data_IF_659514208821
#
_entry.id   IF_659514208821
#
_cell.length_a   1.000
_cell.length_b   1.000
_cell.length_c   1.000
_cell.angle_alpha   90.00
_cell.angle_beta   90.00
_cell.angle_gamma   90.00
#
_symmetry.space_group_name_H-M   'P 1'
#
loop_
_entity.id
_entity.type
_entity.pdbx_description
1 polymer ?
#
# COMPACT_ATOMS: atom_id res chain seq x y z
N UNK A 1 11.16 -10.68 3.57
CA UNK A 1 10.03 -9.48 4.41
C UNK A 1 9.78 -10.79 5.25
N UNK A 2 9.31 -12.09 5.01
CA UNK A 2 8.74 -12.86 5.91
C UNK A 2 10.37 -13.63 6.83
N UNK A 3 11.47 -13.66 6.11
CA UNK A 3 12.51 -14.03 6.78
C UNK A 3 12.97 -12.58 7.91
N UNK A 4 12.71 -11.34 7.21
CA UNK A 4 12.74 -10.21 8.12
C UNK A 4 11.45 -10.40 9.01
N UNK A 5 10.46 -10.58 8.94
CA UNK A 5 9.44 -9.84 9.63
C UNK A 5 10.00 -11.06 10.75
N UNK A 6 9.71 -12.61 10.51
CA UNK A 6 10.33 -13.78 11.29
C UNK A 6 11.85 -13.48 12.35
N UNK A 7 12.59 -13.23 11.74
CA UNK A 7 13.75 -12.81 11.95
C UNK A 7 14.31 -11.45 12.87
N UNK A 8 13.70 -10.15 12.60
CA UNK A 8 13.76 -9.12 13.41
C UNK A 8 12.50 -9.39 14.27
N UNK A 9 11.23 -9.89 14.17
CA UNK A 9 10.44 -9.85 15.16
C UNK A 9 10.50 -11.01 16.29
N UNK A 10 11.31 -11.56 15.90
CA UNK A 10 12.21 -12.45 17.22
C UNK A 10 13.03 -11.97 17.94
N UNK A 11 13.95 -10.71 17.29
CA UNK A 11 15.15 -10.13 17.37
C UNK A 11 14.51 -8.88 18.18
N UNK A 12 13.69 -8.24 18.34
CA UNK A 12 13.00 -7.10 18.34
C UNK A 12 12.45 -7.04 19.51
N UNK A 13 11.75 -8.01 19.76
CA UNK A 13 11.41 -8.70 21.23
C UNK A 13 11.86 -9.02 21.76
N UNK A 14 13.35 -9.26 22.39
CA UNK A 14 13.98 -9.69 22.93
C UNK A 14 15.30 -8.32 23.60
N UNK A 15 15.11 -7.23 22.63
CA UNK A 15 16.02 -6.43 23.15
C UNK A 15 14.93 -5.11 23.36
N UNK A 16 14.54 -4.47 24.19
CA UNK A 16 13.83 -3.27 24.54
C UNK A 16 14.13 -1.82 23.85
N UNK A 17 15.82 -1.25 23.60
CA UNK A 17 16.67 -0.66 23.42
C UNK A 17 16.32 -0.46 21.65
N UNK A 18 16.43 -1.68 21.32
CA UNK A 18 16.01 -2.17 19.63
C UNK A 18 14.46 -1.95 19.03
N UNK A 19 13.61 -1.99 19.95
CA UNK A 19 12.17 -1.31 19.78
C UNK A 19 12.56 0.31 19.76
N UNK A 20 12.49 0.63 20.63
CA UNK A 20 12.50 1.77 21.02
C UNK A 20 13.39 2.50 19.69
N UNK A 21 14.57 2.24 19.18
CA UNK A 21 15.45 2.84 18.13
C UNK A 21 14.73 2.54 16.80
N UNK A 22 14.03 1.20 16.45
CA UNK A 22 13.09 1.14 15.28
C UNK A 22 12.04 2.39 15.41
N UNK A 23 11.48 2.42 16.17
CA UNK A 23 10.36 3.39 16.21
C UNK A 23 10.52 4.52 16.54
N UNK A 24 11.69 5.36 16.63
CA UNK A 24 12.00 6.64 16.36
C UNK A 24 12.54 6.33 15.01
N UNK A 25 13.29 5.37 14.64
CA UNK A 25 13.57 6.04 13.23
C UNK A 25 12.77 5.51 12.10
N UNK A 26 11.57 5.17 12.55
CA UNK A 26 9.78 4.81 11.61
C UNK A 26 9.29 6.30 11.98
N UNK A 27 9.39 6.79 12.73
CA UNK A 27 8.70 8.11 13.11
C UNK A 27 9.25 8.64 12.16
N UNK A 28 10.97 9.07 12.22
CA UNK A 28 11.62 9.86 11.60
C UNK A 28 11.14 9.65 10.12
N UNK A 29 11.33 8.32 9.62
CA UNK A 29 11.26 8.52 8.28
C UNK A 29 9.71 8.95 8.22
N UNK A 30 8.61 9.02 8.91
CA UNK A 30 7.31 9.29 8.64
C UNK A 30 7.24 10.45 8.58
N UNK A 31 7.39 11.31 9.49
CA UNK A 31 7.58 12.94 9.34
C UNK A 31 8.22 13.48 8.06
N UNK A 32 9.68 12.94 8.07
CA UNK A 32 10.50 13.34 6.28
C UNK A 32 9.52 13.02 4.77
N UNK A 33 8.78 12.15 5.50
CA UNK A 33 7.56 11.67 4.06
C UNK A 33 6.15 12.42 4.52
N UNK A 34 5.93 13.19 5.47
CA UNK A 34 4.89 14.26 5.63
C UNK A 34 5.52 15.35 5.13
N UNK A 35 6.77 15.68 5.41
CA UNK A 35 7.30 16.62 4.94
C UNK A 35 7.09 17.23 3.53
N UNK A 36 7.45 15.53 3.02
CA UNK A 36 7.98 15.81 1.72
C UNK A 36 6.39 15.83 0.96
N UNK A 37 5.35 15.28 1.45
CA UNK A 37 4.48 15.69 1.06
C UNK A 37 3.59 16.63 0.58
N UNK A 38 3.74 17.35 2.39
CA UNK A 38 3.73 18.77 2.20
C UNK A 38 4.01 20.31 1.57
N UNK A 39 5.56 19.76 1.07
CA UNK A 39 5.99 20.69 0.16
C UNK A 39 5.87 20.07 -1.29
N UNK A 40 5.26 19.02 -2.12
CA UNK A 40 4.78 18.64 -3.01
C UNK A 40 3.01 20.20 -2.72
N UNK A 41 2.39 19.54 -2.00
CA UNK A 41 1.62 19.63 -1.63
C UNK A 41 1.25 21.35 -2.04
N UNK A 42 2.40 22.36 -1.34
CA UNK A 42 2.96 23.68 -1.97
C UNK A 42 3.05 24.22 -3.40
N UNK A 43 3.88 23.05 -3.88
CA UNK A 43 4.28 22.92 -5.34
C UNK A 43 4.02 22.10 -6.51
N UNK A 44 2.59 22.00 -6.08
CA UNK A 44 2.02 20.69 -7.12
C UNK A 44 2.51 21.49 -8.56
N UNK A 45 3.41 20.30 -9.26
CA UNK A 45 3.27 20.06 -10.26
C UNK A 45 1.70 19.41 -10.92
N UNK A 46 1.94 20.22 -11.73
CA UNK A 46 0.53 19.39 -12.43
C UNK A 46 1.18 18.07 -13.10
N UNK A 47 0.24 17.06 -13.23
CA UNK A 47 0.48 16.20 -13.95
C UNK A 47 -0.03 16.03 -15.55
N UNK A 48 1.86 16.76 -15.74
CA UNK A 48 1.77 17.21 -17.63
C UNK A 48 1.86 15.54 -17.89
N UNK A 49 1.14 14.71 -17.91
CA UNK A 49 1.00 13.53 -18.77
C UNK A 49 2.01 13.72 -19.85
N UNK A 50 3.06 12.76 -19.37
CA UNK A 50 4.43 12.62 -20.30
C UNK A 50 3.69 12.79 -21.94
N UNK A 51 4.27 14.52 -22.42
CA UNK A 51 3.69 14.60 -24.05
C UNK A 51 4.60 13.90 -24.67
N UNK A 52 4.34 12.65 -25.22
CA UNK A 52 4.88 11.89 -26.22
C UNK A 52 6.30 11.21 -26.10
N UNK A 53 6.24 9.62 -25.63
CA UNK A 53 8.02 8.81 -25.61
C UNK A 53 6.75 7.47 -25.41
N UNK A 54 6.72 6.67 -25.87
CA UNK A 54 6.45 5.09 -25.82
C UNK A 54 6.79 4.94 -24.27
N UNK A 55 5.61 5.23 -23.80
CA UNK A 55 5.72 4.42 -22.33
C UNK A 55 5.22 2.51 -22.88
N UNK A 56 6.19 2.19 -22.71
CA UNK A 56 6.84 0.93 -23.39
C UNK A 56 5.66 -0.27 -22.85
N UNK A 57 4.01 -0.40 -22.79
CA UNK A 57 3.52 -1.04 -21.99
C UNK A 57 4.36 -2.43 -21.41
N UNK A 58 5.13 -2.59 -21.73
CA UNK A 58 5.98 -4.25 -21.20
C UNK A 58 6.49 -4.16 -20.05
N UNK A 59 7.54 -3.02 -20.03
CA UNK A 59 7.90 -1.99 -18.86
C UNK A 59 6.93 -1.59 -17.76
N UNK A 60 5.46 -1.28 -18.05
CA UNK A 60 4.82 -0.85 -17.15
C UNK A 60 4.38 -1.89 -17.03
N UNK A 61 4.09 -3.17 -17.41
CA UNK A 61 3.02 -4.52 -16.82
C UNK A 61 4.22 -5.13 -16.24
N UNK A 62 5.30 -5.17 -16.51
CA UNK A 62 7.32 -5.94 -15.56
C UNK A 62 6.96 -4.78 -14.53
N UNK A 63 7.10 -3.53 -14.37
CA UNK A 63 7.16 -3.29 -12.96
C UNK A 63 6.19 -3.40 -11.87
N UNK A 64 4.46 -3.28 -12.66
CA UNK A 64 3.44 -4.02 -11.68
C UNK A 64 3.66 -5.05 -11.50
N UNK A 65 3.87 -6.35 -12.03
CA UNK A 65 4.10 -7.47 -12.05
C UNK A 65 5.53 -8.02 -11.11
N UNK A 66 6.61 -6.89 -11.04
CA UNK A 66 7.83 -6.85 -10.06
C UNK A 66 6.83 -6.48 -9.14
N UNK A 67 6.42 -5.52 -8.44
CA UNK A 67 6.32 -5.03 -7.38
C UNK A 67 5.10 -5.85 -6.58
N UNK A 68 3.99 -6.73 -7.44
CA UNK A 68 3.26 -7.48 -7.08
C UNK A 68 3.58 -8.78 -6.30
N UNK A 69 4.60 -9.33 -7.61
CA UNK A 69 4.99 -10.65 -7.01
C UNK A 69 6.30 -10.60 -6.47
N UNK A 70 7.14 -9.55 -6.52
CA UNK A 70 8.07 -9.64 -5.77
C UNK A 70 8.15 -9.12 -3.87
N UNK A 71 6.35 -8.89 -3.98
CA UNK A 71 6.50 -8.32 -2.54
C UNK A 71 6.11 -9.79 -1.73
N UNK A 72 6.51 -10.42 -0.91
CA UNK A 72 6.02 -11.38 -0.30
C UNK A 72 5.19 -11.17 0.93
N UNK A 73 4.87 -9.88 1.52
CA UNK A 73 3.73 -9.69 1.64
C UNK A 73 1.79 -10.27 0.94
N UNK A 74 2.12 -10.22 -0.06
CA UNK A 74 0.56 -10.68 -1.25
C UNK A 74 0.47 -12.18 -0.58
N UNK A 75 1.73 -13.19 -0.58
CA UNK A 75 1.63 -14.01 -0.44
C UNK A 75 0.98 -14.60 0.83
N UNK A 76 1.10 -13.55 1.79
CA UNK A 76 0.77 -13.72 2.99
C UNK A 76 -0.60 -13.69 2.95
N UNK A 77 -1.08 -12.60 2.75
CA UNK A 77 -2.91 -12.14 2.63
C UNK A 77 -3.24 -13.30 1.52
N UNK A 78 -2.88 -13.70 0.33
CA UNK A 78 -3.93 -14.40 -0.76
C UNK A 78 -3.60 -16.10 -0.33
N UNK A 79 -2.45 -16.29 0.15
CA UNK A 79 -2.17 -17.63 0.17
C UNK A 79 -2.28 -18.63 1.53
N UNK A 80 -1.88 -17.72 2.35
CA UNK A 80 -1.60 -17.49 3.95
C UNK A 80 -3.06 -17.53 4.66
N UNK A 81 -3.40 -16.24 4.95
CA UNK A 81 -4.65 -15.52 5.41
C UNK A 81 -5.92 -16.09 4.45
N UNK A 82 -6.10 -15.86 3.43
CA UNK A 82 -7.33 -16.49 2.55
C UNK A 82 -7.36 -18.12 2.46
N UNK A 83 -5.77 -18.66 2.39
CA UNK A 83 -6.03 -20.01 2.09
C UNK A 83 -6.41 -20.95 3.69
N UNK A 84 -5.88 -20.19 4.68
CA UNK A 84 -6.63 -20.64 5.90
C UNK A 84 -7.88 -20.86 6.10
N UNK A 85 -8.65 -19.46 5.89
CA UNK A 85 -9.89 -19.26 5.56
C UNK A 85 -11.06 -20.12 5.22
N UNK A 86 -9.93 -20.48 3.92
CA UNK A 86 -10.63 -21.43 3.24
C UNK A 86 -10.41 -23.17 3.58
N UNK A 87 -9.62 -23.04 4.40
CA UNK A 87 -9.12 -24.82 5.20
C UNK A 87 -10.04 -24.66 6.23
N UNK A 88 -10.92 -23.93 6.92
CA UNK A 88 -11.81 -23.73 7.60
C UNK A 88 -13.42 -24.18 7.25
N UNK A 89 -13.59 -24.44 5.74
CA UNK A 89 -14.34 -24.74 4.90
C UNK A 89 -14.42 -26.00 4.51
N UNK A 90 -15.32 -27.36 4.30
CA UNK A 90 -15.08 -28.44 3.98
C UNK A 90 -15.93 -28.93 2.41
N UNK A 91 -15.68 -29.49 1.99
CA UNK A 91 -16.79 -30.33 0.90
C UNK A 91 -16.97 -28.86 -0.22
N UNK A 92 -18.17 -28.71 -0.93
CA UNK A 92 -19.10 -27.85 -1.15
C UNK A 92 -18.84 -26.27 -0.70
N UNK A 93 -18.95 -26.50 0.51
CA UNK A 93 -18.72 -24.98 1.11
C UNK A 93 -17.47 -24.17 1.07
N UNK A 94 -16.32 -24.94 0.69
CA UNK A 94 -14.63 -24.48 0.27
C UNK A 94 -14.93 -23.65 -1.26
N UNK A 95 -15.62 -24.54 -2.34
CA UNK A 95 -15.68 -23.92 -3.51
C UNK A 95 -16.84 -22.62 -3.86
N UNK A 96 -17.95 -22.96 -2.59
CA UNK A 96 -18.49 -21.29 -2.74
C UNK A 96 -17.81 -20.29 -1.92
N UNK A 97 -17.11 -20.53 -0.83
CA UNK A 97 -16.25 -19.70 -0.42
C UNK A 97 -15.16 -18.79 -1.67
N UNK A 98 -14.46 -20.17 -2.15
CA UNK A 98 -13.88 -19.54 -3.55
C UNK A 98 -13.91 -18.46 -4.51
N UNK A 99 -15.55 -19.02 -5.01
CA UNK A 99 -16.46 -18.42 -5.95
C UNK A 99 -16.66 -16.77 -5.10
N UNK A 100 -16.94 -17.04 -3.98
CA UNK A 100 -17.08 -15.38 -3.59
C UNK A 100 -16.07 -15.03 -3.07
N UNK A 101 -15.34 -15.61 -2.79
CA UNK A 101 -13.62 -14.98 -2.99
C UNK A 101 -13.30 -13.71 -4.30
N UNK A 102 -13.28 -14.82 -5.33
CA UNK A 102 -13.54 -14.55 -6.56
C UNK A 102 -14.15 -13.40 -7.05
N UNK A 103 -15.12 -13.53 -7.18
CA UNK A 103 -16.32 -12.67 -7.43
C UNK A 103 -16.31 -11.41 -6.81
N UNK A 104 -15.65 -11.33 -5.46
CA UNK A 104 -15.60 -10.43 -4.66
C UNK A 104 -14.44 -9.52 -5.04
N UNK A 105 -13.41 -10.07 -5.75
CA UNK A 105 -11.90 -9.89 -5.98
C UNK A 105 -12.03 -9.39 -7.50
N UNK A 106 -13.49 -9.71 -8.47
CA UNK A 106 -13.53 -9.23 -9.43
C UNK A 106 -14.07 -7.82 -9.71
N UNK A 107 -15.24 -7.73 -8.33
CA UNK A 107 -16.28 -6.43 -8.21
C UNK A 107 -15.02 -5.43 -8.13
N UNK A 108 -14.28 -5.59 -6.92
CA UNK A 108 -13.27 -5.10 -6.28
C UNK A 108 -12.32 -4.57 -6.90
N UNK A 109 -11.56 -4.95 -8.26
CA UNK A 109 -10.94 -4.68 -9.21
C UNK A 109 -10.98 -3.73 -10.19
N UNK A 110 -12.71 -4.21 -10.79
CA UNK A 110 -13.59 -3.35 -11.61
C UNK A 110 -13.81 -1.97 -11.02
N UNK A 111 -14.28 -2.25 -9.94
CA UNK A 111 -14.79 -1.04 -8.90
C UNK A 111 -13.48 0.00 -9.01
N UNK A 112 -12.36 -0.40 -9.01
CA UNK A 112 -10.92 0.59 -8.64
C UNK A 112 -10.88 0.63 -10.30
N UNK A 113 -10.67 -0.37 -11.18
CA UNK A 113 -10.08 0.56 -12.76
C UNK A 113 -11.12 1.13 -13.27
N UNK A 114 -12.98 1.17 -13.04
CA UNK A 114 -13.30 2.43 -13.48
C UNK A 114 -13.74 3.18 -12.93
N UNK A 115 -13.20 3.49 -11.49
CA UNK A 115 -13.17 4.04 -10.37
C UNK A 115 -12.13 4.91 -10.92
N UNK A 116 -11.20 4.65 -10.95
CA UNK A 116 -9.95 5.01 -11.34
C UNK A 116 -10.11 6.05 -12.61
N UNK A 117 -10.87 5.55 -13.63
CA UNK A 117 -10.92 6.24 -14.97
C UNK A 117 -12.09 7.61 -14.50
N UNK A 118 -13.07 7.33 -13.61
CA UNK A 118 -13.65 8.25 -12.85
C UNK A 118 -13.21 9.68 -12.28
N UNK A 119 -11.81 9.15 -11.34
CA UNK A 119 -11.02 9.91 -11.21
C UNK A 119 -10.22 10.83 -11.88
N UNK A 120 -9.91 10.45 -12.96
CA UNK A 120 -8.86 11.03 -14.34
C UNK A 120 -9.53 13.08 -14.58
N UNK A 121 -10.76 13.06 -14.44
CA UNK A 121 -11.11 14.30 -14.30
C UNK A 121 -10.60 15.13 -13.21
N UNK A 122 -10.60 14.42 -12.23
CA UNK A 122 -10.47 15.26 -10.64
C UNK A 122 -8.95 15.36 -10.88
N UNK A 123 -8.16 14.48 -11.22
CA UNK A 123 -6.56 14.19 -11.22
C UNK A 123 -6.08 15.17 -12.30
N UNK A 124 -6.85 15.13 -13.17
CA UNK A 124 -6.46 16.88 -14.60
C UNK A 124 -6.41 18.15 -13.63
N UNK A 125 -7.10 18.64 -12.35
CA UNK A 125 -6.98 19.66 -11.28
C UNK A 125 -5.79 19.60 -10.60
N UNK A 126 -5.16 20.79 -10.77
CA UNK A 126 -3.58 21.00 -9.90
C UNK A 126 -4.34 20.53 -7.93
N UNK A 127 -5.85 21.29 -7.91
CA UNK A 127 -6.43 21.20 -6.29
C UNK A 127 -6.54 19.48 -6.21
N UNK A 128 -6.88 18.71 -6.87
CA UNK A 128 -7.06 17.39 -6.59
C UNK A 128 -5.73 16.96 -6.14
N UNK A 129 -4.41 17.17 -6.72
CA UNK A 129 -3.54 16.38 -6.05
C UNK A 129 -3.00 17.24 -5.00
N UNK A 130 -2.95 18.73 -4.57
CA UNK A 130 -3.30 19.16 -3.33
C UNK A 130 -3.34 18.44 -2.27
N UNK A 131 -4.92 18.22 -2.57
CA UNK A 131 -6.07 17.53 -1.82
C UNK A 131 -5.72 16.17 -1.42
N UNK A 132 -4.88 15.63 -2.00
CA UNK A 132 -4.35 14.68 -2.35
C UNK A 132 -3.13 14.33 -1.11
N UNK A 133 -1.74 15.02 -1.45
CA UNK A 133 -0.44 15.24 -0.82
C UNK A 133 -1.03 15.49 0.29
N UNK A 134 -2.14 16.87 0.79
CA UNK A 134 -2.31 16.85 2.67
C UNK A 134 -3.08 15.54 2.78
N UNK A 135 -3.82 15.06 2.39
CA UNK A 135 -4.30 14.11 3.51
C UNK A 135 -3.23 12.58 3.50
N UNK A 136 -2.12 12.76 2.63
CA UNK A 136 -1.41 11.52 2.72
C UNK A 136 -0.48 12.42 3.95
N UNK A 137 -0.05 13.74 3.62
CA UNK A 137 0.65 14.55 4.65
C UNK A 137 0.04 13.94 6.16
N UNK A 138 -1.56 14.24 6.32
CA UNK A 138 -1.65 14.22 7.52
C UNK A 138 -1.86 12.95 7.95
N UNK A 139 -1.91 11.75 6.98
CA UNK A 139 -2.06 10.28 7.67
C UNK A 139 -0.69 9.73 8.17
N UNK A 140 0.62 10.31 7.51
CA UNK A 140 1.29 10.03 7.73
C UNK A 140 2.06 10.62 9.01
N UNK A 141 1.58 11.65 8.92
CA UNK A 141 1.55 11.93 10.31
C UNK A 141 0.99 12.40 11.58
N UNK A 142 0.04 11.41 11.37
CA UNK A 142 -1.18 11.01 12.62
C UNK A 142 -0.18 9.30 12.50
N UNK A 143 0.14 8.65 11.77
CA UNK A 143 0.53 7.34 11.56
C UNK A 143 1.93 7.63 13.29
N UNK A 144 3.22 8.64 12.35
CA UNK A 144 4.32 9.11 13.24
C UNK A 144 3.84 9.09 14.77
N UNK A 145 2.74 10.19 14.81
CA UNK A 145 2.55 10.46 16.17
C UNK A 145 1.49 9.01 16.76
N UNK A 146 0.62 8.19 16.32
CA UNK A 146 0.67 7.31 16.75
C UNK A 146 1.88 6.24 17.14
N UNK A 147 2.50 6.13 16.40
CA UNK A 147 3.78 5.07 16.58
C UNK A 147 4.67 5.64 18.10
N UNK A 148 5.34 7.31 18.18
CA UNK A 148 5.55 8.17 19.17
C UNK A 148 4.58 7.69 20.57
N UNK A 149 3.53 7.81 20.43
CA UNK A 149 2.31 7.63 21.94
C UNK A 149 2.47 6.15 21.87
N UNK A 150 2.84 4.90 21.39
CA UNK A 150 3.31 3.73 21.72
C UNK A 150 3.97 2.98 22.14
N UNK A 151 5.52 4.78 22.52
CA UNK A 151 6.67 4.14 23.36
C UNK A 151 6.00 4.38 24.68
#
# INVERSE_FOLDING_TARGET
>A
IAAGVAGLGALVSQTPGLIKAVTLGGAAFLFTYAALALRRAFHPGALTAARSGEQDLRKAVAVCLAFTFLNPHVYLDTVVLVGSLSARHAGTARLAFAAGAVAASFAWFFALGYGARLLQPLFAKPAAWRVLDLVIAAVMAMLAVNLLAGL
#
